data_IF_902026381387
#
_entry.id   IF_902026381387
#
_cell.length_a   1.000
_cell.length_b   1.000
_cell.length_c   1.000
_cell.angle_alpha   90.00
_cell.angle_beta   90.00
_cell.angle_gamma   90.00
#
_symmetry.space_group_name_H-M   'P 1'
#
loop_
_entity.id
_entity.type
_entity.pdbx_description
1 polymer ?
#
# COMPACT_ATOMS: atom_id res chain seq x y z
N UNK A 1 18.17 -4.32 -2.83
CA UNK A 1 17.39 -4.50 -3.64
C UNK A 1 16.03 -5.27 -3.70
N UNK A 2 15.00 -4.30 -2.40
CA UNK A 2 13.99 -4.88 -1.98
C UNK A 2 13.43 -6.22 -2.75
N UNK A 3 13.31 -7.31 -3.41
CA UNK A 3 12.36 -7.66 -4.36
C UNK A 3 11.11 -7.99 -3.47
N UNK A 4 9.99 -7.59 -3.86
CA UNK A 4 8.74 -7.60 -3.39
C UNK A 4 8.55 -9.10 -3.81
N UNK A 5 8.04 -10.36 -2.87
CA UNK A 5 7.34 -11.15 -3.00
C UNK A 5 7.07 -11.45 -4.62
N UNK A 6 7.99 -12.10 -5.66
CA UNK A 6 7.44 -12.08 -6.95
C UNK A 6 5.95 -12.67 -7.36
N UNK A 7 5.49 -13.66 -6.10
CA UNK A 7 4.07 -14.56 -6.65
C UNK A 7 3.11 -13.24 -7.06
N UNK A 8 3.14 -12.26 -6.30
CA UNK A 8 2.01 -10.93 -6.14
C UNK A 8 1.77 -11.06 -7.78
N UNK A 9 2.93 -10.41 -8.25
CA UNK A 9 2.48 -10.02 -10.05
C UNK A 9 1.26 -10.67 -10.76
N UNK A 10 1.24 -11.92 -10.31
CA UNK A 10 0.74 -13.36 -11.09
C UNK A 10 -0.82 -13.38 -10.44
N UNK A 11 -1.23 -12.76 -9.80
CA UNK A 11 -2.41 -13.41 -8.77
C UNK A 11 -3.70 -12.66 -9.21
N UNK A 12 -3.99 -13.24 -10.74
CA UNK A 12 -5.64 -12.66 -11.15
C UNK A 12 -6.61 -11.97 -10.70
N UNK A 13 -6.74 -12.15 -9.11
CA UNK A 13 -7.77 -11.68 -8.13
C UNK A 13 -7.62 -10.19 -7.36
N UNK A 14 -5.81 -9.85 -8.00
CA UNK A 14 -5.74 -8.30 -7.55
C UNK A 14 -5.76 -7.77 -8.67
N UNK A 15 -6.29 -6.43 -8.31
CA UNK A 15 -6.40 -5.01 -9.41
C UNK A 15 -5.13 -4.86 -10.08
N UNK A 16 -4.63 -4.73 -11.49
CA UNK A 16 -3.32 -4.09 -12.41
C UNK A 16 -2.76 -3.24 -11.35
N UNK A 17 -1.26 -3.60 -11.08
CA UNK A 17 -0.10 -2.62 -10.50
C UNK A 17 -0.38 -2.70 -9.05
N UNK A 18 -1.10 -3.97 -8.38
CA UNK A 18 -1.39 -3.30 -7.21
C UNK A 18 0.06 -3.80 -6.02
N UNK A 19 0.82 -4.76 -6.91
CA UNK A 19 2.14 -5.20 -6.60
C UNK A 19 3.27 -4.54 -6.56
N UNK A 20 3.02 -3.76 -7.95
CA UNK A 20 3.88 -2.61 -8.09
C UNK A 20 4.04 -1.57 -7.53
N UNK A 21 2.71 -1.03 -7.01
CA UNK A 21 2.42 -0.07 -6.54
C UNK A 21 2.66 -0.45 -4.70
N UNK A 22 2.73 -1.49 -4.60
CA UNK A 22 3.16 -2.09 -2.87
C UNK A 22 4.46 -2.31 -2.85
N UNK A 23 5.27 -2.27 -4.13
CA UNK A 23 6.93 -2.37 -4.19
C UNK A 23 6.96 -1.16 -4.00
N UNK A 24 6.57 -0.20 -4.95
CA UNK A 24 6.95 1.37 -4.71
C UNK A 24 7.04 2.16 -3.81
N UNK A 25 5.69 1.79 -3.03
CA UNK A 25 5.43 2.30 -1.84
C UNK A 25 6.96 2.27 -0.83
N UNK A 26 6.70 0.58 -0.60
CA UNK A 26 8.08 0.17 0.26
C UNK A 26 8.94 0.46 -0.14
N UNK A 27 9.61 0.44 -1.17
CA UNK A 27 11.07 1.33 -1.93
C UNK A 27 11.05 2.57 -1.35
N UNK A 28 9.98 3.49 -1.47
CA UNK A 28 10.16 4.85 -0.82
C UNK A 28 10.28 5.27 0.28
N UNK A 29 9.49 4.29 1.12
CA UNK A 29 9.72 3.89 2.68
C UNK A 29 10.73 3.60 3.27
N UNK A 30 11.71 2.73 3.08
CA UNK A 30 12.23 2.13 3.32
C UNK A 30 11.70 0.91 4.38
N UNK A 31 10.25 0.85 3.76
CA UNK A 31 9.89 -0.65 4.96
C UNK A 31 9.75 -2.04 4.05
N UNK A 32 9.38 -2.85 4.72
CA UNK A 32 9.53 -4.05 4.02
C UNK A 32 7.44 -4.08 4.19
N UNK A 33 7.20 -5.10 2.84
CA UNK A 33 6.17 -5.77 2.74
C UNK A 33 5.50 -6.81 2.84
N UNK A 34 4.16 -6.73 3.45
CA UNK A 34 3.79 -8.24 3.91
C UNK A 34 3.79 -9.29 2.87
N UNK A 35 3.86 -10.70 2.96
CA UNK A 35 4.23 -11.71 2.29
C UNK A 35 3.07 -12.36 1.66
N UNK A 36 1.56 -11.80 1.82
CA UNK A 36 1.01 -11.76 1.84
C UNK A 36 -0.62 -10.64 1.56
N UNK A 37 -1.66 -10.37 0.17
CA UNK A 37 -2.02 -9.29 -0.19
C UNK A 37 -3.69 -9.74 0.46
N UNK A 38 -3.25 -10.75 0.03
CA UNK A 38 -5.53 -11.27 -0.05
C UNK A 38 -5.47 -12.98 0.51
N UNK A 39 -6.32 -13.03 1.62
CA UNK A 39 -6.13 -14.61 1.74
C UNK A 39 -6.89 -15.48 1.23
N UNK A 40 -7.17 -16.77 1.62
CA UNK A 40 -8.01 -17.79 0.54
C UNK A 40 -9.28 -16.99 0.07
N UNK A 41 -9.86 -16.35 0.95
CA UNK A 41 -11.37 -15.88 0.16
C UNK A 41 -11.74 -14.83 -0.57
N UNK A 42 -10.04 -14.53 -0.80
CA UNK A 42 -10.14 -13.21 -1.42
C UNK A 42 -10.29 -11.94 -0.81
N UNK A 43 -10.20 -11.86 0.66
CA UNK A 43 -10.29 -10.25 1.17
C UNK A 43 -8.75 -9.85 1.56
N UNK A 44 -8.59 -8.57 1.50
CA UNK A 44 -7.37 -8.17 2.42
C UNK A 44 -6.70 -8.83 3.43
N UNK A 45 -5.84 -9.06 3.74
CA UNK A 45 -5.28 -9.81 4.84
C UNK A 45 -5.08 -8.90 6.26
N UNK A 46 -4.62 -9.28 7.19
CA UNK A 46 -4.66 -8.43 8.28
C UNK A 46 -3.33 -8.01 8.24
N UNK A 47 -2.18 -8.60 7.89
CA UNK A 47 -1.12 -7.84 7.62
C UNK A 47 -1.07 -6.84 6.52
N UNK A 48 -1.54 -7.06 5.42
CA UNK A 48 -2.17 -5.55 4.53
C UNK A 48 -2.17 -4.21 5.16
N UNK A 49 -3.48 -4.70 6.23
CA UNK A 49 -4.30 -3.58 7.06
C UNK A 49 -3.52 -3.28 7.77
N UNK A 50 -2.79 -3.48 8.68
CA UNK A 50 -1.72 -3.37 9.72
C UNK A 50 -0.62 -2.63 9.30
N UNK A 51 0.15 -3.47 7.67
CA UNK A 51 1.29 -2.29 6.94
C UNK A 51 0.78 -1.14 6.60
N UNK A 52 -0.89 -0.86 6.56
CA UNK A 52 -1.13 -0.02 5.85
C UNK A 52 -1.22 0.93 6.95
N UNK A 53 -2.07 0.71 7.54
CA UNK A 53 -1.78 1.39 9.08
C UNK A 53 -0.53 2.07 9.74
N UNK A 54 0.39 1.50 10.07
CA UNK A 54 1.62 1.42 10.53
C UNK A 54 2.46 2.23 9.47
N UNK A 55 2.60 2.54 8.46
CA UNK A 55 3.07 2.91 7.39
C UNK A 55 2.27 4.10 6.92
N UNK A 56 0.95 4.50 6.84
CA UNK A 56 0.21 5.48 6.52
C UNK A 56 -0.11 5.58 5.33
N UNK A 57 0.21 4.18 4.66
CA UNK A 57 -0.67 3.88 3.34
C UNK A 57 -1.41 3.84 3.06
N UNK A 58 -2.33 4.46 1.60
CA UNK A 58 -3.56 4.26 1.39
C UNK A 58 -3.81 3.71 0.67
N UNK A 59 -5.13 2.64 0.83
CA UNK A 59 -5.73 1.12 0.38
C UNK A 59 -6.52 1.81 -0.70
N UNK A 60 -6.91 2.86 -1.20
CA UNK A 60 -7.41 3.54 -2.32
C UNK A 60 -6.44 3.59 -3.10
N UNK A 61 -4.95 4.33 -2.89
CA UNK A 61 -4.09 4.15 -3.37
C UNK A 61 -3.30 2.82 -3.92
N UNK A 62 -3.54 1.75 -3.28
CA UNK A 62 -2.70 0.70 -2.80
C UNK A 62 -3.24 -0.24 -4.12
N UNK A 63 -4.96 -0.20 -4.20
CA UNK A 63 -5.78 -1.35 -4.88
C UNK A 63 -6.15 -0.52 -6.15
N UNK A 64 -6.37 0.47 -6.11
CA UNK A 64 -7.56 1.47 -7.29
C UNK A 64 -6.13 3.02 -7.71
N UNK A 65 -5.03 2.95 -7.49
CA UNK A 65 -4.04 3.90 -7.74
C UNK A 65 -4.68 5.49 -7.59
N UNK A 66 -5.89 5.59 -6.94
CA UNK A 66 -6.09 6.27 -6.27
C UNK A 66 -4.86 7.62 -5.12
N UNK A 67 -4.53 8.29 -5.72
CA UNK A 67 -3.73 9.38 -4.87
C UNK A 67 -4.14 10.61 -3.87
N UNK A 68 -5.62 10.97 -3.82
CA UNK A 68 -6.21 11.81 -3.58
C UNK A 68 -6.29 11.64 -1.75
N UNK A 69 -6.49 10.57 -1.06
CA UNK A 69 -6.23 10.61 0.17
C UNK A 69 -4.82 10.45 0.65
N UNK A 70 -3.57 10.49 0.17
CA UNK A 70 -2.33 10.87 0.46
C UNK A 70 -2.04 12.06 0.43
N UNK A 71 -2.91 12.83 -1.05
CA UNK A 71 -2.54 14.39 -0.67
C UNK A 71 -3.20 15.05 0.25
N UNK A 72 -4.59 14.63 0.54
CA UNK A 72 -5.15 15.46 1.47
C UNK A 72 -4.43 15.42 2.90
N UNK A 73 -4.35 14.17 3.38
CA UNK A 73 -3.65 13.85 4.31
C UNK A 73 -2.28 14.65 4.60
N UNK A 74 -1.54 14.76 3.57
CA UNK A 74 -0.05 15.36 3.91
C UNK A 74 -0.88 17.14 3.84
N UNK A 75 -1.23 17.47 2.83
CA UNK A 75 -2.03 18.87 2.79
C UNK A 75 -2.52 19.28 4.31
N UNK A 76 -3.30 18.53 4.82
CA UNK A 76 -3.89 18.58 6.55
C UNK A 76 -3.10 18.91 7.74
N UNK A 77 -1.91 18.09 7.31
CA UNK A 77 -0.74 17.85 8.43
C UNK A 77 -0.10 18.85 8.23
N UNK A 78 0.35 19.64 6.73
CA UNK A 78 1.48 20.79 6.78
C UNK A 78 0.52 22.20 6.81
N UNK A 79 -0.99 22.21 7.20
CA UNK A 79 -1.43 23.10 7.45
C UNK A 79 -1.64 22.97 9.10
N UNK A 80 -1.88 21.62 9.91
CA UNK A 80 -2.30 22.11 11.09
C UNK A 80 -0.58 22.39 11.78
N UNK A 81 0.69 21.89 11.53
CA UNK A 81 1.91 22.60 11.53
C UNK A 81 2.24 23.84 11.33
N UNK A 82 1.36 24.94 11.10
CA UNK A 82 1.76 26.52 11.01
C UNK A 82 0.53 27.29 12.00
N UNK A 83 0.41 26.26 12.84
CA UNK A 83 -0.36 27.04 13.95
C UNK A 83 0.60 27.07 15.08
#
# INVERSE_FOLDING_TARGET
>A
MTTCNPNFGNDIRLPTGTAERLAKFAKLTGTTPPEAILDADGAPTDDILDFARANGMSLDWLYFGDAMPLVMRAHNAAREGRV
#
